data_IF_504145253657
#
_entry.id   IF_504145253657
#
_cell.length_a   1.000
_cell.length_b   1.000
_cell.length_c   1.000
_cell.angle_alpha   90.00
_cell.angle_beta   90.00
_cell.angle_gamma   90.00
#
_symmetry.space_group_name_H-M   'P 1'
#
loop_
_entity.id
_entity.type
_entity.pdbx_description
1 polymer ?
#
# COMPACT_ATOMS: atom_id res chain seq x y z
N UNK A 1 11.19 8.89 17.49
CA UNK A 1 10.97 9.70 16.23
C UNK A 1 10.40 9.09 15.71
N UNK A 2 9.13 8.95 14.93
CA UNK A 2 9.29 7.82 13.51
C UNK A 2 9.41 8.31 12.21
N UNK A 3 10.24 8.43 11.76
CA UNK A 3 11.07 8.75 10.21
C UNK A 3 9.96 8.11 9.36
N UNK A 4 9.21 8.85 8.79
CA UNK A 4 8.40 8.37 7.13
C UNK A 4 9.75 9.17 5.85
N UNK A 5 9.70 8.44 5.30
CA UNK A 5 10.38 8.60 3.98
C UNK A 5 9.17 8.42 2.70
N UNK A 6 8.93 9.98 2.32
CA UNK A 6 8.72 9.94 1.31
C UNK A 6 9.24 9.92 -0.02
N UNK A 7 8.36 9.76 -1.03
CA UNK A 7 8.61 9.35 -2.38
C UNK A 7 7.60 9.27 -3.17
N UNK A 8 7.97 9.99 -4.66
CA UNK A 8 7.08 9.89 -5.94
C UNK A 8 7.50 9.43 -6.59
N UNK A 9 6.71 8.69 -7.95
CA UNK A 9 7.25 8.35 -9.56
C UNK A 9 5.95 9.08 -10.28
N UNK A 10 5.96 9.62 -11.00
CA UNK A 10 4.93 9.11 -12.53
C UNK A 10 5.93 8.79 -13.82
N UNK A 11 4.85 8.19 -14.16
CA UNK A 11 5.21 7.62 -15.54
C UNK A 11 4.60 7.80 -17.00
N UNK A 12 4.40 8.07 -17.81
CA UNK A 12 3.94 8.82 -18.76
C UNK A 12 3.18 7.40 -19.61
N UNK A 13 1.64 7.21 -19.74
CA UNK A 13 0.99 5.60 -19.94
C UNK A 13 1.25 5.83 -21.33
N UNK A 14 1.24 4.32 -22.22
CA UNK A 14 1.75 3.93 -23.27
C UNK A 14 0.69 4.56 -24.48
N UNK A 15 -0.12 4.49 -23.93
CA UNK A 15 -1.56 5.64 -24.83
C UNK A 15 -1.18 6.27 -24.97
N UNK A 16 -0.19 7.89 -24.08
CA UNK A 16 -0.28 9.05 -24.64
C UNK A 16 1.51 9.24 -25.01
N UNK A 17 2.17 7.79 -25.06
CA UNK A 17 3.17 8.15 -25.81
C UNK A 17 2.76 7.77 -27.28
N UNK A 18 1.78 6.97 -27.81
CA UNK A 18 1.60 6.48 -28.97
C UNK A 18 0.77 7.72 -29.46
N UNK A 19 -0.31 8.42 -28.80
CA UNK A 19 -0.87 9.79 -29.70
C UNK A 19 0.07 10.72 -29.24
N UNK A 20 1.02 11.71 -28.65
CA UNK A 20 1.58 12.38 -28.52
C UNK A 20 1.04 13.43 -27.32
N UNK A 21 0.05 12.68 -26.69
CA UNK A 21 -0.04 13.45 -25.46
C UNK A 21 0.49 13.91 -23.99
N UNK A 22 0.47 14.82 -23.59
CA UNK A 22 1.48 14.98 -22.85
C UNK A 22 1.09 13.96 -21.37
N UNK A 23 1.71 13.98 -20.63
CA UNK A 23 1.57 13.26 -19.09
C UNK A 23 0.86 14.33 -18.43
N UNK A 24 -0.46 13.87 -18.25
CA UNK A 24 -1.80 14.84 -17.44
C UNK A 24 -1.85 14.29 -15.74
N UNK A 25 -0.97 13.38 -15.51
CA UNK A 25 -0.68 13.28 -13.97
C UNK A 25 0.13 14.29 -13.49
N UNK A 26 0.17 13.89 -12.32
CA UNK A 26 0.95 15.17 -11.45
C UNK A 26 1.46 14.39 -9.80
N UNK A 27 2.88 13.90 -9.45
CA UNK A 27 2.49 13.67 -8.36
C UNK A 27 4.03 14.08 -7.31
N UNK A 28 3.81 14.39 -6.09
CA UNK A 28 4.70 15.17 -5.16
C UNK A 28 5.17 14.65 -4.03
N UNK A 29 6.30 14.47 -3.53
CA UNK A 29 6.28 13.61 -1.71
C UNK A 29 7.53 14.37 -1.57
N UNK A 30 7.61 14.48 -0.33
CA UNK A 30 7.94 15.82 0.53
C UNK A 30 7.80 15.28 1.89
N UNK A 31 9.20 15.56 2.49
CA UNK A 31 9.78 15.26 4.07
C UNK A 31 10.11 16.52 4.36
N UNK A 32 9.32 17.62 4.62
CA UNK A 32 9.72 19.54 4.49
C UNK A 32 10.21 19.35 5.84
N UNK A 33 9.93 18.95 6.83
CA UNK A 33 9.80 19.19 8.03
C UNK A 33 10.39 17.67 8.97
N UNK A 34 11.09 18.12 10.29
CA UNK A 34 11.37 16.89 11.01
C UNK A 34 9.79 16.20 11.06
N UNK A 35 9.76 15.02 11.13
CA UNK A 35 8.09 14.42 11.23
C UNK A 35 7.01 14.55 10.92
N UNK A 36 7.17 15.43 9.62
CA UNK A 36 5.73 15.49 8.93
C UNK A 36 6.05 15.44 7.24
N UNK A 37 5.85 14.34 6.56
CA UNK A 37 5.94 13.91 4.93
C UNK A 37 4.31 14.29 4.56
N UNK A 38 4.49 14.48 3.44
CA UNK A 38 3.06 14.73 2.57
C UNK A 38 3.91 14.00 0.72
N UNK A 39 2.36 13.23 0.69
CA UNK A 39 2.40 12.26 -0.81
C UNK A 39 1.24 13.42 -0.97
N UNK A 40 1.10 13.58 -2.39
CA UNK A 40 -0.15 13.98 -3.45
C UNK A 40 0.15 13.46 -4.79
N UNK A 41 -0.91 13.27 -5.47
CA UNK A 41 -1.63 12.59 -6.76
C UNK A 41 -2.21 13.82 -7.22
N UNK A 42 -2.50 13.80 -8.67
CA UNK A 42 -3.61 14.13 -9.40
C UNK A 42 -3.24 13.52 -10.67
N UNK A 43 -4.46 13.26 -11.15
CA UNK A 43 -4.59 12.66 -12.38
C UNK A 43 -5.74 13.37 -13.15
N UNK A 44 -5.25 14.26 -14.19
CA UNK A 44 -5.56 15.52 -15.06
C UNK A 44 -6.30 14.41 -16.01
N UNK A 45 -8.07 15.22 -16.22
CA UNK A 45 -8.90 14.78 -16.93
C UNK A 45 -8.39 14.64 -18.65
N UNK A 46 -9.11 13.39 -18.84
CA UNK A 46 -8.23 13.34 -20.51
C UNK A 46 -9.72 14.00 -21.51
N UNK A 47 -9.75 14.25 -22.83
CA UNK A 47 -10.84 14.85 -23.83
C UNK A 47 -10.50 16.61 -23.81
N UNK A 48 -11.42 17.12 -25.18
CA UNK A 48 -11.06 18.43 -25.15
C UNK A 48 -11.90 19.51 -24.28
N UNK A 49 -12.37 19.57 -23.09
CA UNK A 49 -12.70 20.48 -22.59
C UNK A 49 -11.56 20.77 -21.47
N UNK A 50 -10.70 19.23 -21.30
CA UNK A 50 -9.93 19.53 -20.19
C UNK A 50 -8.29 19.99 -20.70
N UNK A 51 -7.84 20.81 -21.93
CA UNK A 51 -6.69 20.84 -23.20
C UNK A 51 -6.12 21.03 -21.72
N UNK A 52 -6.03 21.57 -20.30
CA UNK A 52 -4.75 22.12 -19.61
C UNK A 52 -4.88 21.40 -18.16
N UNK A 53 -5.01 20.07 -18.30
CA UNK A 53 -5.43 19.37 -17.13
C UNK A 53 -4.03 18.95 -16.44
N UNK A 54 -3.20 18.96 -17.40
CA UNK A 54 -1.56 18.06 -17.47
C UNK A 54 -0.79 19.75 -16.03
N UNK A 55 -1.52 20.71 -16.54
CA UNK A 55 -0.91 21.90 -15.80
C UNK A 55 -2.00 21.67 -14.53
N UNK A 56 -3.64 21.82 -14.81
CA UNK A 56 -4.25 21.48 -13.24
C UNK A 56 -3.82 20.73 -12.28
N UNK A 57 -3.56 19.30 -13.05
CA UNK A 57 -2.78 18.28 -11.89
C UNK A 57 -1.48 18.95 -11.31
N UNK A 58 -0.87 19.70 -12.24
CA UNK A 58 0.28 19.86 -11.67
C UNK A 58 0.37 20.97 -10.25
N UNK A 59 -1.10 22.06 -10.92
CA UNK A 59 -1.26 23.29 -9.83
C UNK A 59 -1.56 22.91 -8.76
N UNK A 60 -2.80 21.69 -8.59
CA UNK A 60 -3.45 21.32 -7.38
C UNK A 60 -2.59 20.87 -6.19
N UNK A 61 -1.67 20.25 -7.06
CA UNK A 61 -0.45 19.18 -5.94
C UNK A 61 0.11 19.94 -5.41
N UNK A 62 0.69 21.10 -6.31
CA UNK A 62 2.18 21.76 -5.17
C UNK A 62 0.92 22.41 -4.61
N UNK A 63 -0.23 23.07 -4.40
CA UNK A 63 -1.04 23.69 -3.95
C UNK A 63 -1.78 23.26 -2.78
N UNK A 64 -1.91 21.76 -2.78
CA UNK A 64 -2.31 20.96 -1.95
C UNK A 64 -0.78 20.76 -0.69
N UNK A 65 0.16 20.08 -1.43
CA UNK A 65 1.33 19.85 -0.39
C UNK A 65 1.42 21.38 0.27
N UNK A 66 1.79 22.32 -0.03
CA UNK A 66 2.35 23.73 0.05
C UNK A 66 1.07 23.91 1.89
N UNK A 67 -0.43 23.35 1.54
CA UNK A 67 -0.98 23.70 2.26
C UNK A 67 -1.29 22.17 3.27
N UNK A 68 -0.90 21.66 3.21
CA UNK A 68 -0.61 20.46 4.26
C UNK A 68 0.37 20.27 4.85
N UNK A 69 1.64 21.18 4.71
CA UNK A 69 2.44 21.12 5.67
C UNK A 69 2.57 22.27 6.41
N UNK A 70 1.37 23.38 5.97
CA UNK A 70 1.27 24.05 7.32
C UNK A 70 0.28 24.04 7.60
N UNK A 71 -0.76 23.26 7.16
CA UNK A 71 -1.70 22.54 8.01
C UNK A 71 -1.05 21.66 9.46
N UNK A 72 0.16 20.61 8.91
CA UNK A 72 0.61 19.84 9.58
C UNK A 72 1.23 20.51 10.93
N UNK A 73 1.64 21.96 10.64
CA UNK A 73 2.93 22.31 11.31
C UNK A 73 2.00 22.98 12.04
N UNK A 74 0.71 23.92 12.13
CA UNK A 74 -0.37 24.19 12.98
C UNK A 74 -1.10 23.85 13.83
N UNK A 75 -1.74 22.24 12.82
CA UNK A 75 -2.90 21.75 13.77
C UNK A 75 -2.16 20.62 14.69
N UNK A 76 -2.96 20.40 15.76
CA UNK A 76 -2.37 19.66 16.70
C UNK A 76 -3.51 18.10 16.61
N UNK A 77 -3.27 16.87 16.97
CA UNK A 77 -3.99 16.12 17.14
C UNK A 77 -5.69 16.38 17.76
N UNK A 78 -5.39 16.64 18.47
CA UNK A 78 -6.36 17.09 19.70
C UNK A 78 -7.87 17.77 19.44
N UNK A 79 -7.35 18.31 18.37
CA UNK A 79 -8.21 19.77 17.42
C UNK A 79 -8.72 18.74 16.08
N UNK A 80 -8.27 17.62 16.04
CA UNK A 80 -8.93 16.79 14.88
C UNK A 80 -9.76 15.17 15.69
N UNK A 81 -9.83 15.31 17.27
CA UNK A 81 -10.26 14.05 17.68
C UNK A 81 -11.86 14.59 17.65
N UNK A 82 -12.47 15.78 18.27
CA UNK A 82 -13.46 16.18 17.84
C UNK A 82 -14.22 16.27 16.22
N UNK A 83 -15.16 15.68 15.90
CA UNK A 83 -15.81 15.44 14.26
C UNK A 83 -16.31 16.48 14.00
N UNK A 84 -17.00 17.32 14.72
CA UNK A 84 -17.35 19.00 14.27
C UNK A 84 -15.97 19.53 14.40
N UNK A 85 -15.51 20.01 15.26
CA UNK A 85 -13.92 20.80 14.79
C UNK A 85 -12.71 20.70 13.69
N UNK A 86 -13.02 18.90 13.48
CA UNK A 86 -12.37 17.82 12.40
C UNK A 86 -13.00 18.64 10.93
N UNK A 87 -13.97 18.31 10.49
CA UNK A 87 -14.97 18.83 9.46
C UNK A 87 -15.05 20.13 9.34
N UNK A 88 -14.57 20.93 9.81
CA UNK A 88 -14.74 22.35 9.92
C UNK A 88 -13.36 22.68 9.57
N UNK A 89 -11.79 22.37 10.30
CA UNK A 89 -10.71 22.76 10.29
C UNK A 89 -9.95 21.86 8.40
N UNK A 90 -10.57 20.75 8.20
CA UNK A 90 -10.83 20.03 6.94
C UNK A 90 -11.60 20.93 6.07
N UNK A 91 -12.77 21.36 5.81
CA UNK A 91 -12.59 22.17 5.08
C UNK A 91 -12.70 23.71 4.85
N UNK A 92 -12.13 23.82 5.77
CA UNK A 92 -11.31 25.43 5.62
C UNK A 92 -9.56 24.93 5.13
N UNK A 93 -9.35 23.73 5.03
CA UNK A 93 -8.26 23.45 4.27
C UNK A 93 -8.26 22.85 3.15
N UNK A 94 -9.55 22.57 2.92
CA UNK A 94 -9.98 21.90 1.06
C UNK A 94 -9.74 23.66 0.48
N UNK A 95 -11.17 24.35 1.13
CA UNK A 95 -11.11 25.81 0.53
C UNK A 95 -10.02 26.20 0.00
N UNK A 96 -9.28 26.37 1.46
CA UNK A 96 -7.53 27.08 1.15
C UNK A 96 -7.05 26.14 -0.25
N UNK A 97 -7.17 25.15 0.08
CA UNK A 97 -6.16 24.40 -1.65
C UNK A 97 -6.72 24.51 -2.98
N UNK A 98 -8.50 24.82 -2.92
CA UNK A 98 -8.96 25.08 -4.09
C UNK A 98 -8.96 26.47 -4.45
N UNK A 99 -8.95 27.17 -3.46
CA UNK A 99 -7.79 28.84 -4.11
C UNK A 99 -7.02 29.17 -4.25
N UNK A 100 -5.74 28.51 -3.92
CA UNK A 100 -4.36 28.32 -4.36
C UNK A 100 -4.52 27.32 -5.56
N UNK A 101 -5.22 27.17 -5.91
CA UNK A 101 -5.40 26.62 -7.34
C UNK A 101 -5.95 27.04 -8.41
N UNK A 102 -6.86 27.82 -8.08
CA UNK A 102 -7.43 28.97 -8.67
C UNK A 102 -6.79 29.83 -9.08
N UNK A 103 -5.94 30.37 -7.83
CA UNK A 103 -5.13 31.85 -8.38
C UNK A 103 -4.13 30.97 -8.97
N UNK A 104 -3.58 29.67 -9.38
CA UNK A 104 -2.13 29.43 -10.25
C UNK A 104 -2.85 29.15 -11.52
N UNK A 105 -4.09 29.31 -11.82
CA UNK A 105 -4.97 28.99 -13.08
C UNK A 105 -4.97 30.51 -13.37
N UNK A 106 -5.17 31.34 -12.46
CA UNK A 106 -5.33 33.01 -13.31
C UNK A 106 -4.08 33.33 -13.49
N UNK A 107 -3.06 32.97 -13.17
CA UNK A 107 -1.77 33.60 -12.98
C UNK A 107 -1.39 32.19 -14.37
N UNK A 108 -1.91 31.37 -14.75
CA UNK A 108 -1.50 30.93 -16.40
C UNK A 108 -1.98 31.24 -17.27
N UNK A 109 -3.25 31.81 -17.14
CA UNK A 109 -4.11 32.13 -18.08
C UNK A 109 -3.51 33.93 -18.33
N UNK A 110 -3.44 34.65 -17.41
CA UNK A 110 -2.57 35.99 -17.68
C UNK A 110 -0.98 35.57 -18.53
N UNK A 111 0.00 34.31 -17.81
CA UNK A 111 1.00 34.25 -19.07
C UNK A 111 0.73 33.65 -20.31
N UNK A 112 -0.40 32.71 -19.98
CA UNK A 112 -0.55 32.13 -21.56
C UNK A 112 -2.31 32.11 -21.64
N UNK A 113 -2.75 33.06 -22.35
CA UNK A 113 -4.33 32.93 -22.33
C UNK A 113 -4.67 31.91 -23.63
N UNK A 114 -5.64 31.74 -23.38
CA UNK A 114 -6.33 30.50 -24.18
C UNK A 114 -6.67 30.81 -25.55
N UNK A 115 -5.70 29.94 -26.65
CA UNK A 115 -5.44 30.39 -27.36
C UNK A 115 -7.09 29.77 -28.37
N UNK A 116 -6.74 30.42 -29.65
CA UNK A 116 -8.27 30.03 -30.52
C UNK A 116 -8.31 28.53 -30.87
N UNK A 117 -7.24 27.91 -31.21
CA UNK A 117 -7.36 26.92 -31.62
C UNK A 117 -7.39 25.85 -30.55
N UNK A 118 -7.60 26.37 -28.68
CA UNK A 118 -8.09 25.66 -27.89
C UNK A 118 -9.52 25.96 -27.86
N UNK A 119 -10.00 26.84 -28.03
CA UNK A 119 -11.62 27.66 -27.70
C UNK A 119 -12.29 26.57 -28.94
N UNK A 120 -11.29 25.78 -29.96
CA UNK A 120 -12.51 25.59 -31.26
C UNK A 120 -12.57 23.88 -31.20
N UNK A 121 -11.43 23.56 -30.46
CA UNK A 121 -11.44 22.11 -29.84
C UNK A 121 -12.34 21.63 -29.21
N UNK A 122 -13.11 22.61 -28.28
CA UNK A 122 -13.59 22.57 -27.05
C UNK A 122 -15.09 22.35 -27.32
N UNK A 123 -15.84 21.47 -26.11
CA UNK A 123 -17.31 21.24 -26.83
C UNK A 123 -18.28 22.85 -26.86
N UNK A 124 -19.43 22.67 -27.49
CA UNK A 124 -20.14 24.25 -27.47
C UNK A 124 -20.46 24.90 -26.11
N UNK A 125 -21.05 23.85 -25.49
CA UNK A 125 -20.97 24.16 -23.94
C UNK A 125 -20.17 24.78 -23.02
N UNK A 126 -18.68 24.24 -23.13
CA UNK A 126 -17.73 24.89 -22.34
C UNK A 126 -17.11 25.87 -23.14
N UNK A 127 -16.99 26.13 -24.35
CA UNK A 127 -16.70 27.47 -25.37
C UNK A 127 -17.40 28.00 -24.67
N UNK A 128 -19.09 28.37 -24.96
CA UNK A 128 -19.69 29.42 -24.25
C UNK A 128 -19.13 29.84 -22.98
N UNK A 129 -19.23 29.51 -21.58
CA UNK A 129 -18.65 29.27 -20.42
C UNK A 129 -17.58 29.86 -20.57
N UNK A 130 -16.43 29.30 -21.08
CA UNK A 130 -15.01 29.86 -21.22
C UNK A 130 -15.08 31.73 -21.75
N UNK A 131 -15.78 31.82 -22.71
CA UNK A 131 -16.30 33.08 -23.57
C UNK A 131 -17.05 34.18 -22.96
N UNK A 132 -17.59 33.70 -21.85
CA UNK A 132 -18.28 34.68 -20.73
C UNK A 132 -17.57 34.69 -19.55
N UNK A 133 -16.23 34.43 -19.74
CA UNK A 133 -15.05 33.97 -18.44
C UNK A 133 -15.64 32.92 -17.32
N UNK A 134 -16.93 32.07 -17.74
CA UNK A 134 -16.72 31.35 -16.41
C UNK A 134 -16.71 29.50 -16.18
N UNK A 135 -16.04 28.94 -14.96
CA UNK A 135 -15.78 27.55 -15.72
C UNK A 135 -14.63 27.10 -16.19
N UNK A 136 -13.98 28.06 -16.25
CA UNK A 136 -12.13 28.12 -16.95
C UNK A 136 -11.91 26.88 -16.18
N UNK A 137 -11.60 26.58 -14.96
CA UNK A 137 -11.57 25.58 -14.29
C UNK A 137 -11.41 24.04 -14.27
N UNK A 138 -12.61 24.14 -15.43
CA UNK A 138 -13.11 23.14 -16.25
C UNK A 138 -11.89 22.45 -17.27
N UNK A 139 -11.54 23.33 -17.40
CA UNK A 139 -10.07 22.99 -18.51
C UNK A 139 -8.47 22.92 -17.82
N UNK A 140 -8.44 23.10 -16.77
CA UNK A 140 -7.40 22.39 -15.59
C UNK A 140 -8.01 21.18 -14.93
N UNK A 141 -9.23 20.83 -14.93
CA UNK A 141 -10.15 19.35 -14.14
C UNK A 141 -8.59 18.42 -14.21
N UNK A 142 -8.80 18.11 -12.89
CA UNK A 142 -8.01 16.44 -12.10
C UNK A 142 -8.89 16.13 -11.15
N UNK A 143 -8.24 14.89 -10.77
CA UNK A 143 -8.73 14.20 -9.51
C UNK A 143 -7.70 14.62 -8.84
N UNK A 144 -7.80 14.75 -7.11
CA UNK A 144 -6.63 14.47 -5.86
C UNK A 144 -6.67 13.68 -5.24
N UNK A 145 -5.85 12.89 -4.67
CA UNK A 145 -5.33 11.93 -3.52
C UNK A 145 -4.30 12.72 -2.87
N UNK A 146 -4.21 12.63 -1.53
CA UNK A 146 -3.37 13.58 -0.66
C UNK A 146 -3.30 12.54 0.94
N UNK A 147 -1.73 12.51 1.25
CA UNK A 147 -1.81 12.00 2.46
C UNK A 147 -0.72 12.72 3.58
N UNK A 148 -1.53 13.29 4.54
CA UNK A 148 -0.03 13.91 5.55
C UNK A 148 0.10 13.15 6.28
N UNK A 149 1.45 12.93 6.53
CA UNK A 149 1.10 11.74 8.14
C UNK A 149 2.49 13.17 9.42
N UNK A 150 2.19 12.90 10.43
CA UNK A 150 2.82 14.02 11.56
C UNK A 150 3.64 13.00 12.49
N UNK A 151 3.65 13.30 13.17
CA UNK A 151 4.18 12.39 14.88
C UNK A 151 2.93 12.47 15.59
N UNK A 152 2.47 12.72 15.66
CA UNK A 152 0.60 12.29 16.15
C UNK A 152 -0.59 11.74 15.38
N UNK A 153 -0.05 12.07 13.83
CA UNK A 153 -1.81 11.55 13.38
C UNK A 153 -1.25 11.86 12.07
N UNK A 154 -2.50 10.84 11.50
CA UNK A 154 -2.27 10.95 9.73
C UNK A 154 -3.77 11.33 9.29
N UNK A 155 -3.66 12.07 8.26
CA UNK A 155 -4.93 12.75 7.19
C UNK A 155 -4.62 11.86 5.65
N UNK A 156 -5.85 11.85 5.06
CA UNK A 156 -5.80 11.60 3.89
C UNK A 156 -6.60 12.27 3.38
N UNK A 157 -6.88 12.87 2.19
CA UNK A 157 -7.63 13.44 1.19
C UNK A 157 -7.85 12.82 0.10
N UNK A 158 -9.51 12.67 -0.29
CA UNK A 158 -9.38 12.27 -2.16
C UNK A 158 -10.56 13.00 -2.39
N UNK A 159 -10.29 13.44 -3.83
CA UNK A 159 -11.15 14.02 -4.69
C UNK A 159 -11.10 13.19 -6.03
N UNK A 160 -12.11 12.32 -6.42
CA UNK A 160 -11.88 11.13 -7.85
C UNK A 160 -11.63 9.63 -7.64
N UNK A 161 -11.36 9.03 -8.46
CA UNK A 161 -10.78 7.77 -8.34
C UNK A 161 -10.03 6.58 -8.18
N UNK A 162 -9.09 7.41 -7.92
CA UNK A 162 -7.64 6.99 -7.77
C UNK A 162 -7.53 6.16 -5.82
N UNK A 163 -6.49 5.79 -5.86
CA UNK A 163 -6.47 4.94 -4.38
C UNK A 163 -5.92 5.58 -3.06
N UNK A 164 -6.38 5.24 -1.88
CA UNK A 164 -5.40 5.18 -1.24
C UNK A 164 -5.48 4.23 -0.14
N UNK A 165 -4.26 4.13 0.17
CA UNK A 165 -3.91 2.42 0.19
C UNK A 165 -3.15 2.32 1.82
N UNK A 166 -3.51 1.91 2.64
CA UNK A 166 -2.52 1.77 3.99
C UNK A 166 -2.39 0.42 4.08
N UNK A 167 -1.35 0.27 4.58
CA UNK A 167 -0.39 -0.65 4.88
C UNK A 167 0.08 -0.71 6.13
N UNK A 168 -0.90 -1.77 7.11
CA UNK A 168 -0.79 -1.78 8.45
C UNK A 168 0.49 -2.74 8.57
N UNK A 169 1.07 -2.33 10.63
CA UNK A 169 2.23 -3.18 10.84
C UNK A 169 2.19 -4.72 11.10
N UNK A 170 0.98 -4.85 10.54
CA UNK A 170 0.80 -6.73 10.37
C UNK A 170 0.54 -7.27 8.98
N UNK A 171 1.23 -5.83 8.11
CA UNK A 171 0.89 -6.04 6.40
C UNK A 171 -0.15 -6.12 5.91
N UNK A 172 -1.58 -6.13 6.63
CA UNK A 172 -2.80 -6.15 6.25
C UNK A 172 -2.72 -4.64 4.93
N UNK A 173 -3.95 -4.56 4.20
CA UNK A 173 -4.03 -3.60 3.56
C UNK A 173 -5.25 -3.03 3.46
N UNK A 174 -5.53 -1.93 3.63
CA UNK A 174 -7.06 -1.29 3.46
C UNK A 174 -6.65 -0.02 2.71
N UNK A 175 -8.57 0.55 2.41
CA UNK A 175 -8.82 1.83 1.89
C UNK A 175 -9.14 2.71 3.14
N UNK A 176 -8.70 3.05 3.73
CA UNK A 176 -8.87 4.47 4.98
C UNK A 176 -9.88 5.17 4.25
N UNK A 177 -9.85 6.14 3.36
CA UNK A 177 -10.53 7.12 2.80
C UNK A 177 -12.17 5.88 1.98
N UNK A 178 -13.29 6.63 2.48
CA UNK A 178 -14.26 6.01 1.99
C UNK A 178 -14.30 5.87 0.42
N UNK A 179 -14.66 4.87 -0.52
CA UNK A 179 -14.80 5.19 -1.75
C UNK A 179 -16.19 6.06 -2.64
N UNK A 180 -15.72 6.39 -3.46
CA UNK A 180 -16.78 7.40 -4.10
C UNK A 180 -17.87 6.46 -4.69
N UNK A 181 -19.11 6.34 -4.71
CA UNK A 181 -19.78 5.10 -5.34
C UNK A 181 -20.33 6.25 -7.17
N UNK A 182 -20.21 7.78 -7.23
CA UNK A 182 -20.39 8.62 -8.28
C UNK A 182 -19.41 8.17 -9.29
N UNK A 183 -18.11 7.45 -8.56
CA UNK A 183 -16.94 7.24 -9.83
C UNK A 183 -16.91 5.70 -10.20
N UNK A 184 -18.10 5.64 -11.40
CA UNK A 184 -18.18 4.11 -11.94
C UNK A 184 -17.74 4.27 -13.13
N UNK A 185 -17.03 3.25 -14.04
CA UNK A 185 -16.57 3.48 -15.16
C UNK A 185 -15.71 4.40 -15.90
N UNK A 186 -15.86 5.62 -16.67
CA UNK A 186 -15.51 6.45 -17.00
C UNK A 186 -16.04 7.94 -16.40
N UNK A 187 -16.79 7.66 -15.31
CA UNK A 187 -17.42 8.94 -14.53
C UNK A 187 -16.62 9.53 -13.26
N UNK A 188 -15.87 10.25 -13.26
CA UNK A 188 -15.25 10.46 -12.15
C UNK A 188 -15.67 11.63 -11.20
N UNK A 189 -15.35 12.15 -9.88
CA UNK A 189 -15.15 13.49 -9.59
C UNK A 189 -14.35 14.29 -9.31
N UNK A 190 -14.39 15.74 -9.27
CA UNK A 190 -13.40 16.36 -9.86
C UNK A 190 -12.92 17.57 -9.03
N UNK A 191 -11.76 18.15 -8.91
CA UNK A 191 -11.64 19.06 -8.23
C UNK A 191 -12.22 20.78 -8.76
N UNK A 192 -12.62 20.66 -10.06
CA UNK A 192 -13.29 21.71 -11.06
C UNK A 192 -14.92 22.04 -10.26
N UNK A 193 -15.53 20.38 -9.65
CA UNK A 193 -16.88 20.66 -9.64
C UNK A 193 -17.52 21.93 -8.42
N UNK A 194 -18.63 21.96 -8.88
CA UNK A 194 -19.03 23.43 -8.35
C UNK A 194 -19.05 22.71 -6.78
N UNK A 195 -19.63 21.53 -6.50
CA UNK A 195 -19.39 21.09 -5.03
C UNK A 195 -18.60 20.41 -4.82
N UNK A 196 -17.23 20.54 -5.29
CA UNK A 196 -15.32 20.08 -5.02
C UNK A 196 -15.58 20.11 -3.24
N UNK A 197 -15.53 21.23 -2.60
CA UNK A 197 -15.08 20.94 -1.18
C UNK A 197 -16.36 20.78 0.07
N UNK A 198 -17.96 20.23 -0.69
CA UNK A 198 -18.50 19.42 0.20
C UNK A 198 -18.04 18.32 -0.06
N UNK A 199 -18.24 17.49 -1.23
CA UNK A 199 -17.67 16.24 -1.68
C UNK A 199 -16.01 15.74 -1.37
N UNK A 200 -15.64 16.15 -0.73
CA UNK A 200 -14.13 15.92 -0.66
C UNK A 200 -14.10 14.91 0.43
N UNK A 201 -13.59 13.64 0.39
CA UNK A 201 -13.25 12.52 1.04
C UNK A 201 -12.65 12.62 1.87
N UNK A 202 -12.10 12.36 3.39
CA UNK A 202 -10.71 12.26 3.97
C UNK A 202 -11.23 11.05 5.27
N UNK A 203 -10.14 10.42 5.58
CA UNK A 203 -9.67 9.74 6.57
C UNK A 203 -8.69 10.65 7.77
N UNK A 204 -8.92 10.39 8.90
CA UNK A 204 -8.16 10.47 9.65
C UNK A 204 -7.77 9.59 11.27
N UNK A 205 -6.57 9.03 11.60
CA UNK A 205 -6.32 8.60 12.68
C UNK A 205 -5.36 8.98 13.31
N UNK A 206 -5.07 8.65 14.77
CA UNK A 206 -3.51 8.80 15.23
C UNK A 206 -2.50 7.67 15.71
N UNK A 207 -3.36 6.73 14.77
CA UNK A 207 -2.27 5.65 14.59
C UNK A 207 -1.62 5.72 13.00
N UNK A 208 -0.46 6.33 12.77
CA UNK A 208 -0.09 6.31 11.37
C UNK A 208 0.08 4.82 10.98
N UNK A 209 -0.22 4.06 9.93
CA UNK A 209 0.00 2.88 9.39
C UNK A 209 1.59 2.28 8.92
N UNK A 210 2.00 1.70 8.87
CA UNK A 210 3.16 1.33 8.94
C UNK A 210 3.85 1.90 7.10
N UNK A 211 2.95 1.51 6.18
CA UNK A 211 3.36 2.41 4.79
C UNK A 211 1.75 3.43 4.24
N UNK A 212 2.09 4.24 3.48
CA UNK A 212 0.58 4.76 3.11
C UNK A 212 1.22 4.73 1.01
N UNK A 213 -0.02 3.95 0.19
CA UNK A 213 0.71 4.34 -1.41
C UNK A 213 -0.54 5.24 -1.46
N UNK A 214 -0.63 5.98 -2.34
CA UNK A 214 -1.44 7.07 -3.13
C UNK A 214 -1.42 7.03 -4.70
N UNK A 215 -2.11 6.07 -5.63
CA UNK A 215 -1.79 5.84 -7.36
C UNK A 215 -3.02 6.72 -7.47
N UNK A 216 -3.11 7.00 -9.26
CA UNK A 216 -4.37 7.25 -9.91
C UNK A 216 -5.01 5.19 -10.48
N UNK A 217 -5.79 5.71 -10.77
CA UNK A 217 -6.75 4.35 -11.93
C UNK A 217 -6.13 3.82 -12.79
N UNK A 218 -4.97 4.31 -13.20
CA UNK A 218 -4.20 3.74 -14.02
C UNK A 218 -3.00 2.87 -13.53
N UNK A 219 -3.05 2.81 -12.26
CA UNK A 219 -2.43 1.54 -11.45
C UNK A 219 -3.40 0.37 -10.69
N UNK A 220 -4.38 1.09 -10.33
CA UNK A 220 -5.62 -0.46 -9.75
C UNK A 220 -6.21 -0.82 -10.98
N UNK A 221 -6.14 0.08 -12.05
CA UNK A 221 -6.98 -0.37 -13.22
C UNK A 221 -6.15 -1.47 -14.08
N UNK A 222 -4.84 -1.65 -13.63
CA UNK A 222 -3.99 -2.82 -14.19
C UNK A 222 -4.03 -3.98 -13.48
N UNK A 223 -4.86 -3.99 -12.84
CA UNK A 223 -5.41 -5.35 -12.11
C UNK A 223 -6.53 -5.70 -12.04
N UNK A 224 -6.78 -7.06 -11.79
CA UNK A 224 -8.47 -7.53 -12.43
C UNK A 224 -8.90 -7.13 -11.13
N UNK A 225 -8.47 -6.74 -9.63
CA UNK A 225 -9.17 -6.62 -8.59
C UNK A 225 -8.21 -5.81 -7.32
N UNK A 226 -8.87 -5.62 -6.23
CA UNK A 226 -7.70 -4.80 -5.43
C UNK A 226 -6.84 -5.79 -4.75
N UNK A 227 -7.10 -7.31 -4.72
CA UNK A 227 -5.96 -7.60 -4.13
C UNK A 227 -4.66 -7.73 -4.88
N UNK A 228 -4.66 -8.13 -5.94
CA UNK A 228 -3.96 -7.42 -7.05
C UNK A 228 -2.87 -5.90 -6.75
N UNK A 229 -3.94 -5.22 -6.15
CA UNK A 229 -3.10 -3.58 -5.89
C UNK A 229 -2.31 -4.00 -4.88
N UNK A 230 -3.07 -4.54 -3.47
CA UNK A 230 -2.70 -4.81 -2.58
C UNK A 230 -1.27 -5.87 -2.52
N UNK A 231 -1.04 -6.55 -3.48
CA UNK A 231 0.01 -6.83 -3.68
C UNK A 231 0.99 -6.23 -3.97
N UNK A 232 0.81 -5.42 -4.98
CA UNK A 232 1.06 -4.50 -5.22
C UNK A 232 1.86 -3.50 -4.56
N UNK A 233 1.48 -3.30 -3.88
CA UNK A 233 1.68 -2.30 -2.29
C UNK A 233 2.14 -2.84 -1.70
N UNK A 234 2.30 -3.74 -1.42
CA UNK A 234 2.98 -4.74 -0.89
C UNK A 234 4.61 -5.07 -1.14
N UNK A 235 4.52 -5.36 -2.58
CA UNK A 235 5.84 -5.88 -3.29
C UNK A 235 6.45 -4.84 -2.90
N UNK A 236 6.15 -3.41 -3.37
CA UNK A 236 7.25 -1.84 -3.26
C UNK A 236 7.57 -1.98 -1.31
N UNK A 237 6.60 -2.26 -0.66
CA UNK A 237 6.70 -2.22 0.67
C UNK A 237 8.29 -2.91 1.13
N UNK A 238 8.09 -4.71 0.50
CA UNK A 238 9.35 -5.09 0.95
C UNK A 238 10.72 -4.69 0.43
N UNK A 239 10.27 -4.26 -0.98
CA UNK A 239 11.27 -4.13 -2.09
C UNK A 239 12.01 -2.59 -0.71
N UNK A 240 11.21 -1.76 -0.50
CA UNK A 240 11.58 -0.53 0.59
C UNK A 240 12.71 -0.79 1.53
N UNK A 241 11.78 -2.27 2.12
CA UNK A 241 12.86 -2.99 3.16
C UNK A 241 14.08 -3.26 3.17
N UNK A 242 13.87 -4.51 1.84
CA UNK A 242 15.57 -4.73 1.72
C UNK A 242 16.67 -4.15 1.26
N UNK A 243 15.99 -3.29 0.22
CA UNK A 243 16.87 -2.21 -0.27
C UNK A 243 17.03 -0.63 -0.44
N UNK A 244 16.07 -0.32 0.31
CA UNK A 244 15.94 0.94 1.09
C UNK A 244 15.34 2.39 -0.20
N UNK A 245 15.07 3.58 -0.27
CA UNK A 245 14.64 4.37 -1.22
C UNK A 245 15.65 4.45 -2.75
N UNK A 246 16.68 3.66 -2.45
CA UNK A 246 17.18 3.20 -4.10
C UNK A 246 16.71 2.28 -4.79
N UNK A 247 16.27 0.91 -3.72
CA UNK A 247 15.99 0.07 -4.03
C UNK A 247 14.43 0.29 -5.13
N UNK A 248 13.55 0.83 -4.25
CA UNK A 248 12.33 1.19 -4.59
C UNK A 248 12.56 1.99 -5.39
N UNK A 249 13.21 3.06 -5.59
CA UNK A 249 13.18 3.75 -7.45
C UNK A 249 13.41 2.91 -8.57
N UNK A 250 14.11 2.49 -7.94
CA UNK A 250 14.95 1.23 -9.60
C UNK A 250 13.95 0.28 -9.61
N UNK A 251 12.77 -0.20 -8.56
CA UNK A 251 12.00 -1.54 -8.95
C UNK A 251 10.81 -0.39 -9.48
N UNK A 252 10.19 0.97 -9.26
CA UNK A 252 9.25 1.11 -9.47
C UNK A 252 9.08 2.00 -10.82
N UNK A 253 10.69 2.71 -11.20
CA UNK A 253 10.77 2.73 -12.70
C UNK A 253 10.72 1.59 -14.17
N UNK A 254 11.23 0.55 -13.37
CA UNK A 254 11.19 -0.71 -14.18
C UNK A 254 9.82 -1.09 -14.08
N UNK A 255 8.62 -1.69 -13.01
CA UNK A 255 7.55 -1.73 -13.28
C UNK A 255 6.64 -1.10 -13.60
N UNK A 256 6.80 0.66 -13.24
CA UNK A 256 5.58 1.05 -13.81
C UNK A 256 5.29 0.95 -15.52
N UNK A 257 6.82 1.28 -16.32
CA UNK A 257 6.11 1.22 -17.93
C UNK A 257 5.64 -0.37 -18.07
N UNK A 258 5.54 -1.28 -17.28
CA UNK A 258 4.60 -2.51 -17.54
C UNK A 258 3.33 -2.36 -17.25
N UNK A 259 2.86 -1.67 -16.36
CA UNK A 259 1.61 -1.13 -15.54
C UNK A 259 1.06 -0.51 -16.70
N UNK A 260 1.62 0.42 -17.10
CA UNK A 260 0.70 1.39 -18.38
C UNK A 260 0.60 0.52 -19.42
N UNK A 261 1.33 -0.60 -19.73
CA UNK A 261 0.63 -1.25 -20.83
C UNK A 261 -0.40 -2.25 -20.62
N UNK A 262 -1.01 -2.49 -19.64
CA UNK A 262 -2.20 -2.85 -19.29
C UNK A 262 -3.21 -2.21 -18.43
N UNK A 263 -2.91 -0.63 -18.27
CA UNK A 263 -3.60 0.67 -17.92
C UNK A 263 -3.03 1.42 -18.38
N UNK A 264 -3.22 3.09 -17.28
CA UNK A 264 -2.82 3.94 -18.06
C UNK A 264 -1.84 4.17 -16.47
N UNK A 265 -0.77 3.85 -16.14
CA UNK A 265 -0.80 3.92 -14.68
C UNK A 265 0.92 5.00 -14.33
N UNK A 266 0.17 5.72 -12.94
CA UNK A 266 0.79 6.54 -12.48
C UNK A 266 1.03 6.11 -11.06
N UNK A 267 2.28 6.05 -10.24
CA UNK A 267 2.21 5.52 -8.77
C UNK A 267 3.03 6.91 -8.35
N UNK A 268 2.51 7.60 -7.04
CA UNK A 268 2.76 8.20 -6.70
C UNK A 268 2.88 8.40 -4.73
N UNK A 269 3.79 8.28 -4.16
CA UNK A 269 4.10 8.52 -3.00
C UNK A 269 3.93 6.89 -1.97
N UNK A 270 5.01 6.92 -1.50
CA UNK A 270 5.33 5.23 -0.41
C UNK A 270 5.53 6.39 0.46
N UNK A 271 5.34 6.50 2.06
CA UNK A 271 5.09 6.63 2.91
C UNK A 271 5.54 5.60 4.01
N UNK A 272 7.27 5.48 4.20
CA UNK A 272 7.60 4.16 5.52
C UNK A 272 7.73 4.96 6.58
N UNK A 273 7.23 3.80 7.65
CA UNK A 273 7.75 4.03 8.98
C UNK A 273 8.63 3.25 9.39
N UNK A 274 9.44 3.74 11.02
CA UNK A 274 10.14 2.46 11.65
C UNK A 274 9.11 1.54 12.11
N UNK A 275 8.13 2.27 12.15
CA UNK A 275 6.94 0.39 12.90
C UNK A 275 6.95 -0.20 11.80
N UNK A 276 8.19 -0.35 10.38
CA UNK A 276 8.02 -1.85 9.86
C UNK A 276 8.82 -2.50 10.07
N UNK A 277 9.74 -3.09 11.21
CA UNK A 277 9.95 -4.13 12.01
C UNK A 277 9.46 -5.05 12.06
N UNK A 278 8.00 -5.06 12.37
CA UNK A 278 7.11 -6.66 12.50
C UNK A 278 6.70 -6.79 10.69
N UNK A 279 6.78 -6.08 9.62
CA UNK A 279 6.39 -5.96 8.53
C UNK A 279 7.29 -6.41 7.78
N UNK A 280 8.84 -6.65 8.10
CA UNK A 280 9.79 -6.48 7.43
C UNK A 280 9.97 -8.29 7.77
N UNK A 281 9.60 -8.75 8.61
CA UNK A 281 9.93 -10.12 8.91
C UNK A 281 9.13 -11.13 8.10
N UNK A 282 7.36 -10.46 8.34
CA UNK A 282 6.50 -11.36 7.39
C UNK A 282 7.08 -11.15 6.01
N UNK A 283 7.33 -9.67 5.53
CA UNK A 283 7.59 -9.72 3.86
C UNK A 283 8.92 -10.71 3.86
N UNK A 284 9.77 -10.45 4.14
CA UNK A 284 10.86 -11.47 4.31
C UNK A 284 10.92 -13.21 4.32
N UNK A 285 9.99 -13.17 5.08
CA UNK A 285 9.19 -14.84 4.77
C UNK A 285 8.56 -14.73 3.59
N UNK A 286 7.66 -13.57 3.05
CA UNK A 286 7.12 -13.90 1.66
C UNK A 286 7.63 -13.98 0.73
N UNK A 287 8.98 -13.25 0.81
CA UNK A 287 10.25 -13.33 -0.77
C UNK A 287 10.92 -14.53 -0.76
N UNK A 288 11.20 -14.95 0.37
CA UNK A 288 11.55 -15.98 0.63
C UNK A 288 10.82 -17.68 0.06
N UNK A 289 9.51 -17.34 0.47
CA UNK A 289 8.61 -18.32 -0.27
C UNK A 289 8.46 -18.25 -1.90
N UNK A 290 8.30 -17.17 -2.13
CA UNK A 290 8.09 -16.60 -3.73
C UNK A 290 9.53 -16.84 -4.52
N UNK A 291 10.37 -16.60 -3.49
CA UNK A 291 12.07 -17.24 -4.41
C UNK A 291 12.12 -19.05 -4.24
N UNK A 292 11.88 -19.48 -3.51
CA UNK A 292 11.60 -20.97 -3.16
C UNK A 292 10.90 -21.48 -4.11
N UNK A 293 9.73 -20.88 -4.13
CA UNK A 293 8.24 -21.49 -5.35
C UNK A 293 8.73 -20.84 -7.10
N UNK A 294 9.90 -20.04 -7.29
CA UNK A 294 10.41 -19.88 -8.53
C UNK A 294 11.61 -20.77 -8.42
N UNK A 295 12.70 -21.20 -7.64
CA UNK A 295 13.51 -22.37 -7.98
C UNK A 295 12.38 -23.87 -8.00
N UNK A 296 11.26 -24.09 -7.35
CA UNK A 296 10.46 -25.29 -7.19
C UNK A 296 10.34 -25.14 -8.92
N UNK A 297 9.29 -24.28 -9.44
CA UNK A 297 9.27 -24.01 -10.80
C UNK A 297 9.72 -24.02 -11.64
N UNK A 298 11.29 -23.73 -11.50
CA UNK A 298 12.70 -24.29 -12.33
C UNK A 298 12.94 -25.75 -12.25
N UNK A 299 13.19 -26.27 -11.06
CA UNK A 299 13.44 -27.63 -10.89
C UNK A 299 12.18 -28.38 -11.09
N UNK A 300 10.84 -28.06 -11.17
CA UNK A 300 9.61 -28.95 -11.76
C UNK A 300 10.29 -29.27 -13.04
N UNK A 301 10.63 -28.07 -14.17
CA UNK A 301 10.51 -27.82 -15.48
C UNK A 301 12.03 -29.06 -16.12
N UNK A 302 12.80 -28.94 -15.40
CA UNK A 302 14.15 -29.25 -15.53
C UNK A 302 13.77 -31.03 -15.15
N UNK A 303 13.13 -31.78 -14.19
CA UNK A 303 12.55 -32.46 -13.65
C UNK A 303 11.95 -33.44 -15.21
N UNK A 304 10.84 -32.83 -15.52
CA UNK A 304 10.10 -32.94 -16.91
C UNK A 304 11.02 -32.69 -17.60
N UNK A 305 11.86 -32.01 -18.08
CA UNK A 305 12.56 -32.27 -19.56
C UNK A 305 13.73 -33.76 -19.55
N UNK A 306 14.07 -34.30 -18.29
CA UNK A 306 14.71 -35.05 -17.93
C UNK A 306 14.05 -36.14 -18.41
N UNK A 307 12.62 -36.06 -17.80
CA UNK A 307 11.84 -37.83 -18.28
C UNK A 307 11.70 -37.82 -19.40
N UNK A 308 12.13 -37.10 -20.53
CA UNK A 308 11.67 -36.83 -22.59
C UNK A 308 13.31 -38.02 -22.54
N UNK A 309 14.45 -37.93 -21.98
CA UNK A 309 15.71 -38.79 -22.07
C UNK A 309 15.40 -39.91 -21.09
N UNK A 310 14.72 -40.53 -20.71
CA UNK A 310 14.43 -41.91 -20.28
C UNK A 310 14.48 -43.56 -20.96
N UNK A 311 14.53 -43.27 -22.68
CA UNK A 311 15.42 -44.55 -23.03
C UNK A 311 16.84 -44.98 -22.85
N UNK A 312 17.27 -43.87 -22.01
CA UNK A 312 18.57 -44.61 -21.47
C UNK A 312 18.82 -45.03 -20.11
N UNK A 313 17.82 -45.15 -19.41
CA UNK A 313 17.34 -45.62 -18.15
C UNK A 313 17.08 -47.20 -17.95
N UNK A 314 17.05 -47.97 -19.29
CA UNK A 314 16.87 -49.48 -18.88
C UNK A 314 18.20 -50.20 -18.63
N UNK A 315 19.47 -49.25 -18.77
CA UNK A 315 20.69 -49.78 -17.91
C UNK A 315 20.92 -49.54 -16.47
N UNK A 316 20.63 -48.24 -16.20
CA UNK A 316 20.81 -47.61 -14.81
C UNK A 316 19.45 -48.32 -13.58
N UNK A 317 18.39 -49.25 -13.93
CA UNK A 317 17.90 -49.75 -12.96
C UNK A 317 18.19 -50.44 -12.35
N UNK A 318 19.31 -51.39 -12.08
CA UNK A 318 19.98 -52.39 -11.13
C UNK A 318 20.48 -51.48 -10.36
N UNK A 319 21.38 -50.42 -10.95
CA UNK A 319 21.62 -49.57 -10.10
C UNK A 319 20.79 -48.51 -8.97
N UNK A 320 19.61 -48.19 -9.73
CA UNK A 320 19.05 -47.62 -9.28
C UNK A 320 18.04 -47.84 -7.74
N UNK A 321 18.05 -49.53 -8.35
CA UNK A 321 17.37 -50.27 -7.23
C UNK A 321 17.83 -50.13 -5.88
N UNK A 322 19.22 -49.98 -5.85
CA UNK A 322 19.98 -50.00 -4.70
C UNK A 322 20.04 -48.60 -4.22
N UNK A 323 19.94 -47.62 -4.78
CA UNK A 323 19.75 -46.74 -4.48
C UNK A 323 18.19 -46.00 -3.90
N UNK A 324 17.34 -46.50 -4.77
CA UNK A 324 15.77 -46.72 -4.31
C UNK A 324 15.49 -46.82 -3.31
N UNK A 325 15.97 -48.20 -2.42
CA UNK A 325 16.13 -48.82 -1.31
C UNK A 325 16.94 -47.90 0.04
N UNK A 326 17.28 -47.03 -0.86
CA UNK A 326 18.24 -45.96 0.20
C UNK A 326 17.52 -44.72 0.50
N UNK A 327 17.07 -44.29 -0.83
CA UNK A 327 16.24 -43.29 -0.63
C UNK A 327 15.03 -43.52 -0.17
N UNK A 328 14.02 -44.83 -0.04
CA UNK A 328 13.25 -45.22 0.55
C UNK A 328 13.51 -44.92 2.05
N UNK A 329 14.29 -45.59 2.59
CA UNK A 329 15.39 -45.49 3.93
C UNK A 329 15.32 -44.01 4.58
N UNK A 330 15.58 -42.68 3.43
CA UNK A 330 15.94 -41.85 3.81
C UNK A 330 14.48 -40.76 3.64
N UNK A 331 13.02 -41.57 2.51
CA UNK A 331 12.16 -41.11 2.90
C UNK A 331 11.25 -41.48 4.25
N UNK A 332 11.71 -42.43 4.92
CA UNK A 332 11.39 -42.79 6.30
C UNK A 332 11.67 -41.71 7.32
N UNK A 333 13.23 -41.73 6.85
CA UNK A 333 13.92 -40.71 7.61
C UNK A 333 13.36 -39.11 7.53
N UNK A 334 12.68 -38.80 6.86
CA UNK A 334 11.99 -37.17 6.57
C UNK A 334 10.71 -37.68 6.09
N UNK A 335 10.36 -38.85 6.88
CA UNK A 335 8.52 -38.88 7.13
C UNK A 335 8.72 -38.07 8.55
N UNK A 336 9.44 -39.11 9.33
CA UNK A 336 9.86 -38.76 10.72
C UNK A 336 10.49 -37.64 11.29
N UNK A 337 11.01 -36.16 10.52
CA UNK A 337 11.37 -35.27 10.74
C UNK A 337 10.32 -34.37 10.38
N UNK A 338 9.55 -34.92 8.89
CA UNK A 338 8.01 -34.18 8.96
C UNK A 338 7.31 -33.74 9.84
N UNK A 339 7.02 -34.97 10.67
CA UNK A 339 6.05 -35.40 11.76
C UNK A 339 6.46 -34.58 12.66
N UNK A 340 7.93 -34.61 12.88
CA UNK A 340 8.43 -33.33 14.26
C UNK A 340 8.38 -32.04 14.20
N UNK A 341 8.31 -32.02 12.57
CA UNK A 341 8.51 -30.45 12.23
C UNK A 341 6.99 -29.46 12.38
N UNK A 342 6.48 -30.92 12.12
CA UNK A 342 4.37 -30.35 11.78
C UNK A 342 4.34 -30.47 13.26
N UNK A 343 4.42 -31.21 14.44
CA UNK A 343 4.45 -30.84 15.86
C UNK A 343 5.03 -29.50 16.43
N UNK A 344 5.99 -29.44 16.20
CA UNK A 344 6.31 -27.72 16.59
C UNK A 344 6.17 -27.20 15.85
N UNK A 345 5.53 -26.96 14.32
CA UNK A 345 4.53 -25.56 14.21
C UNK A 345 2.87 -25.71 14.99
N UNK A 346 2.64 -27.11 15.22
CA UNK A 346 1.34 -27.29 16.16
C UNK A 346 1.88 -26.36 17.75
N UNK A 347 2.92 -26.85 18.17
CA UNK A 347 3.31 -25.84 19.37
C UNK A 347 3.56 -24.35 19.39
N UNK A 348 3.82 -23.78 18.02
CA UNK A 348 4.34 -22.66 18.07
C UNK A 348 3.52 -22.12 17.81
N UNK A 349 2.06 -22.50 17.25
CA UNK A 349 0.58 -22.08 17.19
C UNK A 349 -0.37 -21.79 18.25
N UNK A 350 -0.24 -22.86 19.25
CA UNK A 350 -0.88 -23.17 20.67
C UNK A 350 -0.18 -21.78 21.18
N UNK A 351 1.35 -21.65 21.28
CA UNK A 351 2.07 -20.63 21.89
C UNK A 351 1.97 -19.32 21.46
N UNK A 352 1.78 -19.19 20.17
CA UNK A 352 1.28 -18.02 19.14
C UNK A 352 -0.75 -17.36 20.03
N UNK A 353 -1.21 -18.34 20.15
CA UNK A 353 -2.58 -17.98 20.40
C UNK A 353 -2.53 -18.02 22.03
N UNK A 354 -1.66 -18.51 22.94
CA UNK A 354 -1.44 -17.97 24.04
C UNK A 354 -0.70 -16.77 24.50
N UNK A 355 0.38 -16.51 23.66
CA UNK A 355 0.52 -14.46 23.71
C UNK A 355 -0.29 -13.74 23.48
N UNK A 356 -1.12 -14.27 21.96
CA UNK A 356 -2.49 -13.11 21.54
C UNK A 356 -3.04 -12.90 22.89
N UNK A 357 -3.66 -14.17 23.68
CA UNK A 357 -4.45 -13.97 24.65
C UNK A 357 -3.85 -13.20 25.85
N UNK A 358 -2.97 -13.36 25.63
CA UNK A 358 -1.57 -12.46 26.87
C UNK A 358 -1.77 -11.10 26.22
N UNK A 359 -1.50 -10.90 25.34
CA UNK A 359 -1.72 -9.50 24.75
C UNK A 359 -2.65 -8.69 24.80
N UNK A 360 -3.81 -9.43 24.57
CA UNK A 360 -5.13 -8.91 24.18
C UNK A 360 -5.66 -8.48 25.91
N UNK A 361 -5.30 -9.26 26.95
CA UNK A 361 -5.47 -8.83 27.95
C UNK A 361 -4.42 -7.96 28.76
N UNK A 362 -3.52 -7.63 27.99
CA UNK A 362 -2.61 -6.21 28.44
C UNK A 362 -3.29 -4.94 27.64
N UNK A 363 -3.88 -4.91 26.43
CA UNK A 363 -4.57 -4.21 26.15
C UNK A 363 -6.12 -3.81 26.68
N UNK A 364 -6.71 -4.39 27.46
CA UNK A 364 -7.24 -4.19 28.32
C UNK A 364 -7.54 -3.63 29.39
N UNK A 365 -6.37 -4.18 30.37
CA UNK A 365 -5.44 -3.53 31.23
C UNK A 365 -4.79 -1.72 31.05
N UNK A 366 -4.52 -1.92 29.63
CA UNK A 366 -4.14 -0.58 29.35
C UNK A 366 -5.45 0.43 28.85
N UNK A 367 -6.04 0.03 28.58
CA UNK A 367 -7.80 0.49 28.23
C UNK A 367 -8.16 0.79 29.99
N UNK A 368 -8.63 0.00 30.79
CA UNK A 368 -8.75 0.10 31.89
C UNK A 368 -8.03 1.64 32.76
N UNK A 369 -6.42 1.29 32.50
CA UNK A 369 -5.45 2.32 33.07
C UNK A 369 -5.78 3.59 32.43
N UNK A 370 -6.16 3.58 30.99
CA UNK A 370 -6.84 5.05 30.48
C UNK A 370 -7.73 5.63 30.40
N UNK A 371 -8.80 4.78 31.21
CA UNK A 371 -9.92 4.66 31.57
C UNK A 371 -10.37 5.48 33.01
N UNK A 372 -8.97 4.62 34.15
CA UNK A 372 -8.89 5.30 35.26
C UNK A 372 -8.39 6.19 35.40
N UNK A 373 -7.97 7.14 34.43
CA UNK A 373 -6.78 8.30 34.14
C UNK A 373 -8.10 9.58 34.05
N UNK A 374 -8.72 9.26 33.22
CA UNK A 374 -9.82 10.04 33.09
C UNK A 374 -10.58 10.51 34.54
N UNK A 375 -10.77 9.98 35.56
CA UNK A 375 -10.98 10.36 36.73
C UNK A 375 -10.28 10.66 37.58
N UNK A 376 -8.85 10.55 37.82
CA UNK A 376 -8.01 11.21 38.40
C UNK A 376 -6.74 12.00 38.08
N UNK A 377 -7.41 13.27 38.26
CA UNK A 377 -6.72 14.34 37.55
C UNK A 377 -5.54 14.88 38.48
N UNK A 378 -5.08 14.45 39.84
CA UNK A 378 -4.34 14.67 40.72
C UNK A 378 -2.98 13.75 40.83
N UNK A 379 -2.92 12.84 39.85
CA UNK A 379 -1.64 11.93 40.39
C UNK A 379 -1.31 11.75 38.55
N UNK A 380 -0.68 12.66 38.16
CA UNK A 380 0.05 12.79 36.90
C UNK A 380 1.11 11.81 36.33
N UNK A 381 1.94 11.22 37.98
CA UNK A 381 3.27 10.73 37.33
C UNK A 381 3.19 9.04 37.54
N UNK A 382 2.44 8.91 38.37
CA UNK A 382 2.14 7.29 38.72
C UNK A 382 1.46 6.77 37.36
N UNK A 383 0.66 7.50 36.98
CA UNK A 383 -0.11 7.04 35.54
C UNK A 383 0.32 6.77 34.55
N UNK A 384 1.71 8.13 34.11
CA UNK A 384 2.32 7.90 33.23
C UNK A 384 3.43 7.05 33.37
N UNK A 385 3.99 6.61 34.49
CA UNK A 385 4.91 5.19 35.09
C UNK A 385 3.99 4.21 34.37
N UNK A 386 2.98 3.43 34.74
CA UNK A 386 2.10 2.43 34.76
C UNK A 386 1.77 2.44 33.11
N UNK A 387 0.99 3.50 32.48
CA UNK A 387 0.51 3.73 31.28
C UNK A 387 1.71 3.43 30.63
N UNK A 388 3.48 3.73 30.51
CA UNK A 388 4.64 3.35 29.77
C UNK A 388 4.64 2.13 30.24
N UNK A 389 4.62 1.26 30.99
CA UNK A 389 5.01 0.18 31.65
C UNK A 389 3.75 -1.16 30.72
N UNK A 390 2.86 -0.46 31.01
CA UNK A 390 1.57 -1.48 30.26
C UNK A 390 2.02 -0.91 28.53
N UNK A 391 2.39 -0.25 28.52
CA UNK A 391 2.97 -0.13 26.96
C UNK A 391 4.01 -0.99 26.64
N UNK A 392 5.06 -0.83 27.39
CA UNK A 392 6.71 -1.63 27.02
C UNK A 392 6.06 -3.10 27.07
N UNK A 393 5.05 -3.45 27.99
CA UNK A 393 4.78 -5.18 27.59
C UNK A 393 4.05 -5.54 27.05
N UNK A 394 2.99 -4.45 26.18
CA UNK A 394 2.41 -4.66 25.21
C UNK A 394 3.51 -4.74 23.68
N UNK A 395 4.43 -3.82 23.67
CA UNK A 395 5.36 -3.94 22.58
C UNK A 395 6.36 -5.31 22.63
N UNK A 396 6.07 -5.40 23.84
CA UNK A 396 7.05 -6.85 23.86
C UNK A 396 6.70 -8.40 24.02
N UNK A 397 5.02 -8.17 24.41
CA UNK A 397 4.14 -9.19 23.94
C UNK A 397 4.05 -9.10 22.10
N UNK A 398 3.76 -7.88 21.51
CA UNK A 398 3.51 -8.24 20.22
C UNK A 398 4.96 -8.66 19.47
N UNK A 399 6.09 -8.08 19.98
CA UNK A 399 7.56 -9.01 19.24
C UNK A 399 7.28 -10.44 19.54
N UNK A 400 6.57 -11.07 20.71
CA UNK A 400 6.94 -12.00 20.66
C UNK A 400 6.02 -13.15 19.98
N UNK A 401 4.68 -12.60 19.90
CA UNK A 401 4.14 -12.92 19.09
C UNK A 401 4.80 -13.16 17.26
N UNK A 402 5.20 -11.92 16.78
CA UNK A 402 6.08 -11.66 15.38
C UNK A 402 7.18 -12.74 15.61
N UNK A 403 8.18 -13.25 16.75
CA UNK A 403 9.01 -13.92 16.66
C UNK A 403 8.17 -14.89 16.93
N UNK A 404 7.09 -15.92 17.17
CA UNK A 404 6.89 -16.99 16.87
C UNK A 404 6.36 -17.24 15.69
N UNK A 405 5.57 -16.50 15.25
CA UNK A 405 5.21 -16.19 13.52
C UNK A 405 6.22 -16.76 12.58
N UNK A 406 7.43 -16.37 12.73
CA UNK A 406 8.16 -16.27 12.22
C UNK A 406 8.92 -17.57 12.37
N UNK A 407 9.19 -18.36 13.44
CA UNK A 407 9.53 -19.33 14.19
C UNK A 407 8.40 -20.63 13.02
N UNK A 408 7.26 -20.37 13.47
CA UNK A 408 6.21 -21.65 12.72
C UNK A 408 6.11 -21.44 11.45
N UNK A 409 6.31 -20.11 10.47
CA UNK A 409 7.08 -20.04 8.85
C UNK A 409 7.91 -20.65 8.51
N UNK A 410 9.01 -20.52 9.26
CA UNK A 410 10.18 -21.31 9.24
C UNK A 410 10.06 -22.75 9.43
N UNK A 411 9.23 -23.43 10.40
CA UNK A 411 9.12 -24.83 10.21
C UNK A 411 7.98 -25.29 9.37
N UNK A 412 6.81 -24.23 8.38
CA UNK A 412 6.09 -24.80 7.58
C UNK A 412 7.08 -24.87 6.00
N UNK A 413 8.26 -24.16 5.90
CA UNK A 413 9.40 -23.99 4.73
C UNK A 413 10.09 -25.19 5.18
N UNK A 414 10.22 -25.29 6.23
CA UNK A 414 10.97 -26.82 6.47
C UNK A 414 10.01 -28.28 5.76
N UNK A 415 9.15 -28.09 6.51
CA UNK A 415 7.97 -28.92 6.04
C UNK A 415 7.98 -29.45 4.95
N UNK A 416 7.47 -28.02 3.87
CA UNK A 416 7.87 -28.29 2.59
C UNK A 416 8.63 -28.15 1.87
N UNK A 417 10.02 -27.94 2.09
CA UNK A 417 11.22 -28.52 2.09
C UNK A 417 11.18 -30.26 1.74
N UNK A 418 11.25 -30.74 3.01
CA UNK A 418 11.13 -32.49 3.45
C UNK A 418 10.12 -33.32 3.01
N UNK A 419 9.01 -32.52 2.48
CA UNK A 419 8.11 -33.19 1.37
C UNK A 419 8.53 -33.03 0.12
N UNK A 420 9.44 -32.20 -0.35
CA UNK A 420 10.32 -32.16 -1.50
C UNK A 420 11.08 -33.20 -1.64
N UNK A 421 12.26 -33.54 -0.79
CA UNK A 421 13.19 -33.92 -0.19
C UNK A 421 12.63 -35.91 -0.52
N UNK A 422 11.41 -35.84 0.20
CA UNK A 422 10.77 -37.26 0.50
C UNK A 422 9.98 -37.94 -0.85
N UNK A 423 9.89 -36.52 -1.86
CA UNK A 423 9.53 -36.81 -3.35
C UNK A 423 7.99 -36.83 -3.16
N UNK A 424 7.07 -36.67 -2.36
CA UNK A 424 5.72 -36.33 -1.81
C UNK A 424 5.52 -34.93 -2.72
N UNK A 425 5.30 -34.74 -3.38
CA UNK A 425 5.06 -33.75 -4.79
C UNK A 425 3.52 -33.26 -4.45
N UNK A 426 3.04 -32.57 -4.18
CA UNK A 426 1.84 -32.22 -4.65
C UNK A 426 1.41 -31.95 -5.99
N UNK A 427 1.16 -32.52 -6.32
CA UNK A 427 0.27 -32.03 -7.63
C UNK A 427 -0.11 -30.50 -8.06
N UNK A 428 0.77 -30.31 -9.21
CA UNK A 428 1.27 -28.72 -9.27
C UNK A 428 -0.33 -27.88 -9.67
N UNK A 429 -1.58 -28.44 -9.67
CA UNK A 429 -2.83 -28.47 -9.62
C UNK A 429 -3.21 -27.77 -8.10
N UNK A 430 -2.65 -28.55 -7.13
CA UNK A 430 -3.06 -27.96 -5.94
C UNK A 430 -2.30 -26.68 -5.03
N UNK A 431 -1.40 -26.96 -5.26
CA UNK A 431 -0.38 -25.58 -5.02
C UNK A 431 -0.60 -24.26 -6.03
N UNK A 432 -0.87 -24.19 -7.18
CA UNK A 432 -0.82 -23.52 -7.80
C UNK A 432 -2.28 -21.89 -7.44
N UNK A 433 -3.30 -22.58 -6.33
CA UNK A 433 -4.18 -21.43 -6.21
C UNK A 433 -3.64 -21.05 -4.45
N UNK A 434 -2.91 -21.85 -3.67
CA UNK A 434 -2.74 -21.14 -2.38
C UNK A 434 -1.61 -20.40 -2.16
N UNK A 435 -0.66 -20.33 -3.53
CA UNK A 435 0.58 -19.67 -3.14
C UNK A 435 0.32 -18.36 -4.32
N UNK A 436 -0.80 -18.01 -4.99
CA UNK A 436 -0.78 -16.85 -5.81
C UNK A 436 -1.24 -15.66 -4.76
N UNK A 437 -1.39 -15.59 -3.46
CA UNK A 437 -1.61 -15.16 -2.55
C UNK A 437 -1.06 -14.59 -1.60
N UNK A 438 0.21 -14.97 -1.37
CA UNK A 438 1.55 -14.93 -0.33
C UNK A 438 0.74 -13.98 1.36
N UNK A 439 -0.29 -13.23 1.20
CA UNK A 439 -1.13 -12.54 2.31
C UNK A 439 -1.91 -13.64 2.82
N UNK A 440 -2.67 -14.44 1.85
CA UNK A 440 -4.07 -15.34 2.23
C UNK A 440 -3.94 -15.99 3.68
N UNK A 441 -2.49 -16.36 4.14
CA UNK A 441 -2.46 -16.93 5.18
C UNK A 441 -2.24 -16.04 6.46
N UNK A 442 -2.05 -15.00 6.23
CA UNK A 442 -1.89 -13.95 7.40
C UNK A 442 -3.34 -13.49 7.41
N UNK A 443 -3.91 -13.28 6.40
CA UNK A 443 -5.44 -12.48 6.75
C UNK A 443 -6.28 -13.93 7.36
N UNK A 444 -6.05 -15.02 6.75
CA UNK A 444 -7.43 -16.36 7.63
C UNK A 444 -6.57 -16.58 8.76
N UNK A 445 -5.63 -16.26 9.19
CA UNK A 445 -5.25 -16.50 10.95
C UNK A 445 -5.65 -14.97 11.68
N UNK A 446 -6.18 -13.74 10.68
CA UNK A 446 -6.28 -12.79 11.89
C UNK A 446 -7.70 -12.43 11.49
N UNK A 447 -8.32 -12.88 10.80
CA UNK A 447 -10.04 -12.71 10.60
C UNK A 447 -10.65 -13.96 11.27
N UNK A 448 -10.11 -15.08 11.82
CA UNK A 448 -10.81 -15.74 12.52
C UNK A 448 -10.96 -15.73 13.59
N UNK A 449 -9.93 -14.29 14.45
CA UNK A 449 -10.74 -13.73 15.56
C UNK A 449 -11.41 -12.35 15.56
#
# INVERSE_FOLDING_TARGET
>A
MQNYRAFSRVERGTRHVKSGTVCQDFALATDAAPGCSVIVVADGHGGADYFRSDRGARFIVQATAASLMEFGAETAAVQLRDLAERRKLLRALFQKILACWQESIQADLFDDPISQSQMEAVSQTARAQYLAGEGVERAYGATLIAALVTEHYWIGLQQGDGRCIAVRTDGTCEQPIPWDERCEANITTSICDENAVDEFRHCFSENPPAAIFLCSDGVDGAYPDMDGTYGFCQTLASIYLSDGSPGLERAVAEYLPGLSKRGTGDVAGLLCVDKLTPICEVLKIEEHLRKASVIWDQASRDVKAHEHDCSRVKIALEENRAEVSHLEKLIDQHQHELEQAQEQVRRLEEEIKSKQTDLDGLRIMLGEAQAQGKEMEDKDNWMDAEQKRLHTRLEEAANEVERLMDEAEQARQHVAQKRRESGELPNAETYGEDFTEPWAFVNRHMEKK
#
